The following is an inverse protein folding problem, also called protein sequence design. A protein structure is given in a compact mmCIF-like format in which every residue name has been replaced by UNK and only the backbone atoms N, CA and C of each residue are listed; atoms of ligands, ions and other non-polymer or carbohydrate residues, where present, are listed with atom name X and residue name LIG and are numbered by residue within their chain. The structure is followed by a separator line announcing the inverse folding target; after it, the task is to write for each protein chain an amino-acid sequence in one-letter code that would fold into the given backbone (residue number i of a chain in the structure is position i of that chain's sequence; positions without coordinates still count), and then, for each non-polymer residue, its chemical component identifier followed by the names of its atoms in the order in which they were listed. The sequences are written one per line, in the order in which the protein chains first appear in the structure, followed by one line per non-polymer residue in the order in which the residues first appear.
data_IF_797621431149
#
_entry.id   IF_797621431149
#
_cell.length_a   1.000
_cell.length_b   1.000
_cell.length_c   1.000
_cell.angle_alpha   90.00
_cell.angle_beta   90.00
_cell.angle_gamma   90.00
#
_symmetry.space_group_name_H-M   'P 1'
#
loop_
_entity.id
_entity.type
_entity.pdbx_description
1 polymer ?
#
# COMPACT_ATOMS: atom_id res chain seq x y z
N UNK A 1 31.64 -16.41 -22.28
CA UNK A 1 32.30 -16.07 -20.75
C UNK A 1 31.09 -15.84 -19.98
N UNK A 2 30.34 -16.73 -18.96
CA UNK A 2 29.49 -15.88 -18.56
C UNK A 2 29.83 -15.08 -17.63
N UNK A 3 29.26 -13.92 -17.04
CA UNK A 3 29.82 -12.84 -15.98
C UNK A 3 30.11 -13.56 -14.22
N UNK A 4 30.59 -13.15 -13.97
CA UNK A 4 30.76 -14.04 -12.30
C UNK A 4 29.79 -12.96 -11.74
N UNK A 5 29.40 -14.03 -10.55
CA UNK A 5 28.22 -13.92 -10.05
C UNK A 5 28.47 -12.83 -9.02
N UNK A 6 29.49 -11.97 -8.69
CA UNK A 6 29.79 -10.67 -7.94
C UNK A 6 29.09 -9.27 -8.99
N UNK A 7 29.62 -9.68 -9.98
CA UNK A 7 29.87 -8.94 -11.34
C UNK A 7 28.63 -8.34 -11.43
N UNK A 8 27.68 -9.63 -11.53
CA UNK A 8 26.41 -9.61 -11.59
C UNK A 8 25.42 -8.88 -10.32
N UNK A 9 25.80 -9.04 -9.00
CA UNK A 9 25.44 -8.60 -7.80
C UNK A 9 25.45 -7.32 -8.03
N UNK A 10 26.49 -6.56 -8.43
CA UNK A 10 27.19 -5.21 -8.37
C UNK A 10 26.18 -4.41 -9.29
N UNK A 11 26.38 -4.91 -10.55
CA UNK A 11 25.37 -4.58 -11.91
C UNK A 11 23.96 -4.23 -11.42
N UNK A 12 23.08 -5.69 -11.03
CA UNK A 12 22.04 -4.94 -9.90
C UNK A 12 21.85 -4.50 -8.55
N UNK A 13 23.05 -4.06 -8.34
CA UNK A 13 22.51 -3.64 -7.12
C UNK A 13 23.35 -1.67 -7.81
N UNK A 14 24.01 -1.35 -8.85
CA UNK A 14 24.06 -0.51 -9.53
C UNK A 14 22.25 0.35 -10.15
N UNK A 15 21.77 -1.22 -10.94
CA UNK A 15 20.50 -0.87 -11.56
C UNK A 15 19.56 -0.76 -10.40
N UNK A 16 19.28 -1.03 -9.05
CA UNK A 16 18.58 -0.87 -7.85
C UNK A 16 19.00 1.20 -7.37
N UNK A 17 20.08 1.22 -7.50
CA UNK A 17 20.12 2.82 -7.10
C UNK A 17 19.32 3.73 -7.97
N UNK A 18 19.95 3.50 -9.61
CA UNK A 18 19.00 4.56 -10.66
C UNK A 18 17.69 4.51 -10.27
N UNK A 19 16.97 2.61 -10.14
CA UNK A 19 15.68 2.85 -10.40
C UNK A 19 15.30 3.67 -8.96
N UNK A 20 15.57 3.39 -7.53
CA UNK A 20 15.31 4.18 -6.20
C UNK A 20 15.39 5.46 -6.53
N UNK A 21 16.44 6.35 -7.72
CA UNK A 21 16.46 8.02 -7.69
C UNK A 21 15.42 8.13 -9.02
N UNK A 22 14.91 7.33 -9.55
CA UNK A 22 13.65 7.74 -10.64
C UNK A 22 12.27 7.48 -9.92
N UNK A 23 12.15 6.53 -9.27
CA UNK A 23 10.72 6.19 -8.25
C UNK A 23 11.04 7.12 -7.46
N UNK A 24 11.79 7.69 -6.40
CA UNK A 24 11.91 8.70 -5.56
C UNK A 24 11.64 10.02 -6.10
N UNK A 25 11.95 10.45 -7.44
CA UNK A 25 11.80 11.92 -8.32
C UNK A 25 10.19 11.92 -8.87
N UNK A 26 9.36 10.94 -9.02
CA UNK A 26 8.11 10.48 -9.66
C UNK A 26 7.52 10.39 -8.40
N UNK A 27 7.57 9.70 -6.96
CA UNK A 27 6.77 9.65 -5.80
C UNK A 27 6.84 11.58 -5.24
N UNK A 28 8.28 11.85 -5.00
CA UNK A 28 8.51 13.57 -4.84
C UNK A 28 7.29 14.45 -5.59
N UNK A 29 6.95 14.27 -7.07
CA UNK A 29 6.33 15.15 -7.48
C UNK A 29 4.58 15.03 -7.59
N UNK A 30 4.57 13.63 -7.48
CA UNK A 30 3.17 13.37 -6.62
C UNK A 30 2.69 13.82 -5.36
N UNK A 31 3.38 13.55 -4.24
CA UNK A 31 3.54 14.15 -3.14
C UNK A 31 3.20 15.41 -3.07
N UNK A 32 4.32 16.11 -3.87
CA UNK A 32 3.54 17.70 -4.10
C UNK A 32 2.28 17.84 -4.95
N UNK A 33 2.16 17.23 -5.75
CA UNK A 33 1.12 17.72 -6.28
C UNK A 33 -0.30 17.27 -4.91
N UNK A 34 -0.20 16.26 -4.43
CA UNK A 34 -1.27 15.79 -3.51
C UNK A 34 -1.17 16.63 -2.46
N UNK A 35 -0.27 17.36 -2.14
CA UNK A 35 -0.47 18.32 -0.58
C UNK A 35 -1.11 19.56 -1.18
N UNK A 36 -0.42 19.68 -2.15
CA UNK A 36 -1.04 21.56 -2.59
C UNK A 36 -2.69 21.18 -2.91
N UNK A 37 -3.06 19.97 -3.61
CA UNK A 37 -4.61 19.36 -4.33
C UNK A 37 -5.46 19.68 -2.94
N UNK A 38 -4.61 19.00 -1.39
CA UNK A 38 -5.72 18.74 -0.50
C UNK A 38 -5.30 20.36 -0.05
N UNK A 39 -4.76 21.01 -0.15
CA UNK A 39 -4.56 22.27 0.54
C UNK A 39 -5.47 23.14 -0.05
N UNK A 40 -6.13 23.23 -1.74
CA UNK A 40 -7.01 23.92 -2.65
C UNK A 40 -8.21 23.37 -2.61
N UNK A 41 -8.31 21.99 -1.68
CA UNK A 41 -9.67 21.78 -1.84
C UNK A 41 -10.61 22.00 -0.91
N UNK A 42 -11.83 23.20 -1.37
CA UNK A 42 -12.46 23.68 -0.02
C UNK A 42 -13.49 22.96 -0.26
N UNK A 43 -13.88 22.13 -0.76
CA UNK A 43 -15.07 20.87 -0.11
C UNK A 43 -14.93 20.11 0.74
N UNK A 44 -13.50 19.71 1.38
CA UNK A 44 -13.41 19.01 2.77
C UNK A 44 -13.82 19.87 4.23
N UNK A 45 -14.01 18.92 5.29
CA UNK A 45 -14.03 19.60 6.12
C UNK A 45 -12.36 19.64 6.68
N UNK A 46 -12.00 20.68 7.36
CA UNK A 46 -11.05 20.99 7.71
C UNK A 46 -10.10 19.87 8.79
N UNK A 47 -10.77 18.85 9.48
CA UNK A 47 -10.18 17.82 10.07
C UNK A 47 -9.69 16.73 8.96
N UNK A 48 -10.64 16.05 8.07
CA UNK A 48 -10.42 15.50 7.11
C UNK A 48 -9.16 16.29 6.29
N UNK A 49 -9.00 17.21 5.92
CA UNK A 49 -8.18 18.07 5.10
C UNK A 49 -6.84 17.43 5.71
N UNK A 50 -6.53 18.30 7.37
CA UNK A 50 -5.90 17.98 8.13
C UNK A 50 -5.12 16.18 8.30
N UNK A 51 -6.46 15.44 8.27
CA UNK A 51 -6.13 13.97 8.43
C UNK A 51 -4.93 13.66 7.11
N UNK A 52 -5.83 14.01 6.12
CA UNK A 52 -5.20 13.57 4.65
C UNK A 52 -3.95 14.59 4.58
N UNK A 53 -3.65 15.82 4.75
CA UNK A 53 -2.06 16.15 4.86
C UNK A 53 -1.02 15.45 5.82
N UNK A 54 -1.74 15.35 7.01
CA UNK A 54 -0.87 14.43 7.70
C UNK A 54 -0.43 13.21 7.36
N UNK A 55 -1.04 12.43 7.02
CA UNK A 55 -1.00 11.45 6.25
C UNK A 55 0.36 11.48 4.94
N UNK A 56 -0.18 12.09 4.28
CA UNK A 56 0.91 12.56 3.18
C UNK A 56 2.27 13.05 3.53
N UNK A 57 2.37 13.95 4.93
CA UNK A 57 3.73 14.37 5.18
C UNK A 57 4.17 13.41 5.84
N UNK A 58 3.68 12.72 6.42
CA UNK A 58 3.83 11.14 7.57
C UNK A 58 4.71 10.47 6.16
N UNK A 59 4.06 9.99 5.07
CA UNK A 59 4.58 8.78 4.27
C UNK A 59 5.38 9.71 3.38
N UNK A 60 5.67 10.87 2.77
CA UNK A 60 7.21 11.56 2.60
C UNK A 60 8.14 11.56 3.06
N UNK A 61 7.57 11.86 4.53
CA UNK A 61 9.43 11.99 5.04
C UNK A 61 9.91 10.53 5.35
N UNK A 62 9.15 9.35 5.93
CA UNK A 62 9.56 7.99 5.71
C UNK A 62 10.18 7.79 4.24
N UNK A 63 9.29 8.01 3.23
CA UNK A 63 9.57 7.46 1.84
C UNK A 63 11.46 8.60 2.17
N UNK A 64 11.59 9.74 2.09
CA UNK A 64 12.86 10.72 1.99
C UNK A 64 13.98 10.25 2.43
N UNK A 65 13.28 9.88 4.19
CA UNK A 65 14.66 8.90 5.07
C UNK A 65 14.90 7.70 4.66
N UNK A 66 13.79 6.87 3.50
CA UNK A 66 14.29 5.79 2.99
C UNK A 66 15.42 5.57 2.00
N UNK A 67 15.15 7.22 1.16
CA UNK A 67 15.59 7.03 -0.25
C UNK A 67 17.19 7.87 0.58
N UNK A 68 17.70 8.34 0.86
CA UNK A 68 18.55 9.14 1.95
C UNK A 68 19.28 7.74 2.14
N UNK A 69 19.05 7.15 3.10
CA UNK A 69 19.57 5.69 3.32
C UNK A 69 20.23 5.16 2.39
N UNK A 70 18.97 5.05 1.48
CA UNK A 70 19.65 4.08 -0.28
C UNK A 70 20.47 4.80 -0.79
N UNK A 71 20.95 6.28 -0.75
CA UNK A 71 21.47 7.00 -1.88
C UNK A 71 23.21 6.60 -0.72
N UNK A 72 23.28 6.78 0.79
CA UNK A 72 24.50 6.94 1.25
C UNK A 72 24.88 5.16 1.88
N UNK A 73 24.17 3.98 1.22
CA UNK A 73 24.47 2.70 0.93
C UNK A 73 24.93 2.56 -0.18
N UNK A 74 24.63 3.02 -1.41
CA UNK A 74 24.98 3.12 -2.83
C UNK A 74 26.47 3.84 -2.88
N UNK A 75 26.55 4.89 -1.70
CA UNK A 75 27.77 5.45 -1.16
C UNK A 75 29.09 5.10 -1.10
N UNK A 76 28.52 4.21 -0.10
CA UNK A 76 29.35 2.96 0.70
C UNK A 76 29.92 1.96 -0.34
N UNK A 77 28.79 1.31 -1.02
CA UNK A 77 29.15 0.24 -2.04
C UNK A 77 29.87 0.67 -3.23
N UNK A 78 30.24 1.74 -3.94
CA UNK A 78 30.52 1.69 -5.27
C UNK A 78 31.45 2.99 -4.82
N UNK A 79 31.76 3.86 -4.04
CA UNK A 79 32.90 4.95 -3.78
C UNK A 79 33.42 4.34 -3.19
N UNK A 80 33.22 4.10 -1.31
CA UNK A 80 34.05 3.49 0.16
C UNK A 80 34.50 2.29 -0.35
N UNK A 81 33.65 1.23 -0.91
CA UNK A 81 34.56 0.19 -0.85
C UNK A 81 35.30 -0.32 -1.95
N UNK A 82 35.73 0.31 -3.06
CA UNK A 82 36.37 0.04 -3.82
C UNK A 82 38.06 0.54 -3.23
N UNK A 83 37.56 1.35 -2.34
CA UNK A 83 39.10 2.12 -2.03
C UNK A 83 39.61 1.75 -0.39
N UNK A 84 38.39 1.13 0.24
CA UNK A 84 38.62 0.01 1.48
C UNK A 84 37.75 -0.49 1.57
N UNK A 85 37.94 -2.04 1.28
CA UNK A 85 36.90 -3.08 1.57
C UNK A 85 36.13 -3.00 3.27
N UNK A 86 36.90 -2.84 3.78
CA UNK A 86 37.10 -3.05 5.62
C UNK A 86 35.99 -1.81 6.03
N UNK A 87 35.46 -0.87 5.37
CA UNK A 87 34.47 0.26 5.13
C UNK A 87 33.07 -0.66 5.06
N UNK A 88 33.22 -1.49 4.03
CA UNK A 88 31.75 -2.26 3.42
C UNK A 88 31.37 -3.53 4.70
N UNK A 89 32.31 -3.70 5.10
CA UNK A 89 32.35 -4.84 6.28
C UNK A 89 32.11 -4.18 7.83
N UNK A 90 32.70 -2.72 8.03
CA UNK A 90 32.14 -2.27 9.34
C UNK A 90 30.77 -1.68 9.17
N UNK A 91 30.32 -0.98 7.86
CA UNK A 91 28.71 -0.38 7.94
C UNK A 91 28.04 -1.04 7.60
N UNK A 92 27.81 -2.61 7.03
CA UNK A 92 26.65 -3.54 7.03
C UNK A 92 25.82 -3.34 7.97
N UNK A 93 26.19 -2.56 9.48
CA UNK A 93 25.62 -2.80 10.94
C UNK A 93 25.08 -2.08 11.38
N UNK A 94 25.34 -1.04 10.38
CA UNK A 94 25.52 0.78 11.17
C UNK A 94 24.09 0.91 11.58
N UNK A 95 23.75 2.19 12.31
CA UNK A 95 22.10 2.69 12.48
C UNK A 95 21.25 2.76 11.63
N UNK A 96 22.01 3.37 9.87
CA UNK A 96 21.77 4.03 8.80
C UNK A 96 21.24 2.97 8.29
N UNK A 97 21.36 1.57 7.84
CA UNK A 97 21.26 -0.07 7.47
C UNK A 97 19.83 0.25 8.06
N UNK A 98 19.87 0.11 9.03
CA UNK A 98 18.97 -0.06 10.09
C UNK A 98 17.31 0.91 9.83
N UNK A 99 17.99 1.95 9.78
CA UNK A 99 17.00 3.45 9.55
C UNK A 99 16.63 2.87 8.04
N UNK A 100 17.21 2.60 6.92
CA UNK A 100 16.51 2.19 6.06
C UNK A 100 15.83 1.37 5.88
N UNK A 101 15.92 0.28 6.31
CA UNK A 101 14.88 -0.83 6.40
C UNK A 101 13.90 -0.34 7.68
N UNK A 102 13.81 0.23 8.55
CA UNK A 102 12.84 0.78 9.27
C UNK A 102 11.33 1.50 8.30
N UNK A 103 12.43 2.63 8.05
CA UNK A 103 11.56 3.15 7.00
C UNK A 103 11.20 2.52 5.91
N UNK A 104 11.24 1.88 5.34
CA UNK A 104 11.22 0.73 3.82
C UNK A 104 9.25 0.03 4.85
N UNK A 105 10.01 -0.39 5.58
CA UNK A 105 9.01 -1.67 6.70
C UNK A 105 7.98 -0.27 7.18
N UNK A 106 7.69 0.81 7.95
CA UNK A 106 7.22 1.55 8.34
C UNK A 106 6.26 2.11 7.02
N UNK A 107 6.80 3.00 6.10
CA UNK A 107 5.83 2.96 4.46
C UNK A 107 5.13 1.94 4.37
N UNK A 108 4.88 0.56 4.20
CA UNK A 108 4.67 -0.38 4.02
C UNK A 108 3.37 -0.25 4.63
N UNK A 109 3.57 -0.38 6.07
CA UNK A 109 2.33 -0.34 7.04
C UNK A 109 1.53 0.35 6.85
N UNK A 110 2.20 1.78 6.34
CA UNK A 110 1.05 3.18 6.74
C UNK A 110 0.53 3.02 5.42
N UNK A 111 0.73 2.52 4.19
CA UNK A 111 0.52 2.03 3.17
C UNK A 111 -1.08 1.11 3.13
N UNK A 112 -0.62 0.01 3.70
CA UNK A 112 -1.66 -1.07 3.84
C UNK A 112 -2.62 -0.66 4.71
N UNK A 113 -2.23 0.71 6.10
CA UNK A 113 -3.07 0.92 6.88
C UNK A 113 -4.44 1.87 6.32
N UNK A 114 -4.09 2.32 5.04
CA UNK A 114 -4.15 3.63 3.96
C UNK A 114 -5.84 3.14 3.34
N UNK A 115 -5.14 1.72 2.50
CA UNK A 115 -6.31 0.50 1.88
C UNK A 115 -7.21 0.03 2.59
N UNK A 116 -6.56 -0.34 3.88
CA UNK A 116 -7.84 -0.96 4.80
C UNK A 116 -8.77 -0.01 5.35
N UNK A 117 -8.70 1.11 5.66
CA UNK A 117 -9.26 2.11 5.97
C UNK A 117 -10.04 2.47 5.34
N UNK A 118 -10.00 2.28 3.69
CA UNK A 118 -10.60 2.83 2.40
C UNK A 118 -11.86 1.48 2.43
N UNK A 119 -11.09 0.32 2.48
CA UNK A 119 -12.35 -0.92 2.27
C UNK A 119 -13.34 -0.56 3.55
N UNK A 120 -12.65 -0.70 4.75
CA UNK A 120 -13.58 0.07 5.86
C UNK A 120 -14.88 0.73 5.98
N UNK A 121 -14.82 1.68 4.96
CA UNK A 121 -15.61 3.03 4.81
C UNK A 121 -16.39 2.41 3.89
N UNK A 122 -16.56 1.36 3.01
CA UNK A 122 -17.03 0.69 2.06
C UNK A 122 -17.79 -0.60 2.21
N UNK A 123 -17.51 -1.11 3.57
CA UNK A 123 -18.00 -2.55 4.04
C UNK A 123 -18.60 -2.73 5.65
N UNK A 124 -18.13 -1.49 6.59
CA UNK A 124 -18.25 -1.05 7.77
C UNK A 124 -17.84 -2.46 8.27
N UNK A 125 -18.49 -3.02 9.46
CA UNK A 125 -18.21 -3.99 9.92
C UNK A 125 -18.36 -5.41 10.06
N UNK A 126 -18.65 -5.50 8.28
CA UNK A 126 -18.55 -6.64 7.93
C UNK A 126 -18.01 -7.95 8.16
N UNK A 127 -18.48 -9.11 8.33
CA UNK A 127 -17.45 -9.94 8.54
C UNK A 127 -16.46 -10.72 7.47
N UNK A 128 -16.85 -10.12 6.20
CA UNK A 128 -15.86 -9.94 5.28
C UNK A 128 -14.58 -9.21 5.23
N UNK A 129 -14.15 -8.03 6.25
CA UNK A 129 -13.22 -7.17 6.63
C UNK A 129 -12.29 -7.79 7.65
N UNK A 130 -12.46 -9.04 8.37
CA UNK A 130 -12.14 -9.93 8.88
C UNK A 130 -10.38 -10.15 8.64
N UNK A 131 -10.87 -10.86 7.68
CA UNK A 131 -9.71 -11.35 6.79
C UNK A 131 -8.81 -10.72 6.05
N UNK A 132 -8.57 -8.87 5.18
CA UNK A 132 -7.57 -8.58 4.88
C UNK A 132 -7.22 -7.48 6.61
N UNK A 133 -7.50 -7.16 7.25
CA UNK A 133 -7.55 -7.19 8.86
C UNK A 133 -6.22 -8.43 9.30
N UNK A 134 -6.45 -9.44 9.11
CA UNK A 134 -6.26 -10.90 9.51
C UNK A 134 -4.60 -10.54 9.16
N UNK A 135 -4.58 -10.34 7.64
CA UNK A 135 -3.11 -10.23 6.90
C UNK A 135 -2.63 -9.35 7.28
N UNK A 136 -3.45 -7.87 7.45
CA UNK A 136 -2.60 -7.03 7.85
C UNK A 136 -1.86 -6.98 9.14
N UNK A 137 -2.40 -7.99 10.21
CA UNK A 137 -1.70 -8.20 11.57
C UNK A 137 -0.31 -8.53 11.40
N UNK A 138 -0.59 -9.82 10.29
CA UNK A 138 0.16 -10.81 9.69
C UNK A 138 1.62 -9.60 9.35
N UNK A 139 1.45 -9.21 8.65
CA UNK A 139 2.35 -8.01 7.87
C UNK A 139 2.88 -7.38 8.85
N UNK A 140 2.38 -6.48 9.88
CA UNK A 140 3.06 -6.01 11.49
C UNK A 140 3.67 -7.55 11.86
N UNK A 141 3.59 -7.99 12.57
CA UNK A 141 4.45 -9.42 12.98
C UNK A 141 5.57 -9.79 12.36
N UNK A 142 5.51 -9.92 10.93
CA UNK A 142 6.67 -10.73 10.46
C UNK A 142 7.38 -9.74 10.16
N UNK A 143 7.01 -8.28 9.79
CA UNK A 143 7.34 -6.90 9.66
C UNK A 143 8.62 -6.82 10.70
N UNK A 144 7.93 -7.01 11.57
CA UNK A 144 8.66 -6.63 13.37
C UNK A 144 10.01 -7.81 13.22
N UNK A 145 9.14 -8.97 12.58
CA UNK A 145 10.48 -9.90 13.14
C UNK A 145 11.68 -9.90 11.94
N UNK A 146 11.31 -9.18 10.79
CA UNK A 146 12.02 -8.78 9.69
C UNK A 146 13.28 -7.89 10.30
N UNK A 147 12.54 -7.01 10.75
CA UNK A 147 13.58 -5.99 11.32
C UNK A 147 14.42 -6.36 12.75
N UNK A 148 14.01 -7.35 13.63
CA UNK A 148 14.91 -7.71 14.39
C UNK A 148 15.93 -8.48 13.72
N UNK A 149 15.67 -9.93 13.03
CA UNK A 149 17.05 -10.58 12.44
C UNK A 149 17.77 -9.38 11.10
N UNK A 150 16.98 -8.90 10.68
CA UNK A 150 18.29 -8.30 9.64
C UNK A 150 19.04 -7.00 10.79
N UNK A 151 18.25 -6.91 11.98
CA UNK A 151 19.31 -6.08 13.14
C UNK A 151 20.45 -6.43 13.68
N UNK A 152 20.43 -8.08 13.64
CA UNK A 152 21.39 -8.56 14.77
C UNK A 152 22.54 -8.40 13.87
N UNK A 153 23.80 -8.65 14.18
CA UNK A 153 25.52 -7.81 13.70
C UNK A 153 25.52 -9.62 12.94
N UNK A 154 25.70 -9.20 11.64
CA UNK A 154 26.39 -10.19 11.13
C UNK A 154 24.80 -10.54 10.33
N UNK A 155 24.13 -10.26 10.08
CA UNK A 155 22.79 -10.57 9.53
C UNK A 155 23.36 -10.24 7.87
N UNK A 156 22.61 -11.54 7.44
CA UNK A 156 22.90 -11.16 5.50
C UNK A 156 21.40 -11.31 4.81
N UNK A 157 21.28 -10.78 3.22
CA UNK A 157 20.47 -11.12 3.17
C UNK A 157 20.51 -12.58 2.35
N UNK A 158 19.47 -13.58 2.56
CA UNK A 158 19.73 -14.80 2.29
C UNK A 158 19.97 -15.98 3.37
N UNK A 159 19.86 -15.37 4.51
CA UNK A 159 19.67 -16.22 5.74
C UNK A 159 18.73 -16.67 5.98
N UNK A 160 18.25 -18.20 6.95
CA UNK A 160 17.17 -18.87 6.54
C UNK A 160 16.01 -17.71 7.36
N UNK A 161 16.61 -17.32 8.50
CA UNK A 161 15.65 -16.05 9.31
C UNK A 161 15.09 -14.76 8.79
N UNK A 162 15.78 -14.11 8.03
CA UNK A 162 15.51 -13.41 6.96
C UNK A 162 14.39 -13.50 6.27
N UNK A 163 15.00 -15.03 5.42
CA UNK A 163 13.81 -15.50 4.51
C UNK A 163 12.66 -15.46 4.85
N UNK A 164 12.54 -16.28 6.02
CA UNK A 164 11.50 -17.07 6.77
C UNK A 164 10.13 -16.28 7.46
N UNK A 165 10.81 -14.32 7.49
CA UNK A 165 10.01 -13.31 7.84
C UNK A 165 10.09 -12.65 7.19
N UNK A 166 10.81 -12.15 5.82
CA UNK A 166 10.71 -11.61 4.98
C UNK A 166 9.47 -12.22 4.08
N UNK A 167 9.81 -13.22 3.34
CA UNK A 167 9.00 -13.94 2.21
C UNK A 167 7.41 -13.62 2.98
N UNK A 168 6.82 -13.66 3.73
CA UNK A 168 5.45 -13.56 4.64
C UNK A 168 5.27 -12.11 4.64
N UNK A 169 6.02 -11.07 4.92
CA UNK A 169 5.67 -10.13 5.39
C UNK A 169 5.41 -9.38 3.82
N UNK A 170 6.25 -9.30 2.54
CA UNK A 170 6.14 -9.21 1.54
C UNK A 170 4.31 -9.73 1.21
N UNK A 171 4.68 -11.23 1.08
CA UNK A 171 2.79 -12.00 0.73
C UNK A 171 2.13 -11.33 1.54
N UNK A 172 2.03 -11.03 2.76
CA UNK A 172 0.45 -11.06 3.77
C UNK A 172 0.50 -9.21 2.75
N UNK A 173 1.47 -9.01 2.74
CA UNK A 173 1.71 -6.94 2.08
C UNK A 173 0.59 -6.56 0.72
N UNK A 174 0.90 -7.70 -0.12
CA UNK A 174 0.16 -7.97 -1.30
C UNK A 174 -1.37 -8.38 -0.88
N UNK A 175 -1.73 -9.62 -0.38
CA UNK A 175 -2.40 -10.22 -0.48
C UNK A 175 -3.29 -9.33 0.72
N UNK A 176 -3.02 -8.64 1.40
CA UNK A 176 -3.50 -7.22 1.80
C UNK A 176 -4.32 -6.12 1.20
N UNK A 177 -3.56 -5.60 -0.29
CA UNK A 177 -3.83 -4.68 -1.38
C UNK A 177 -4.76 -5.34 -2.12
N UNK A 178 -4.36 -6.87 -2.67
CA UNK A 178 -5.48 -7.64 -3.51
C UNK A 178 -6.70 -7.62 -2.83
N UNK A 179 -6.56 -8.10 -1.62
CA UNK A 179 -7.84 -8.39 -0.88
C UNK A 179 -8.77 -7.03 -0.54
N UNK A 180 -8.29 -6.22 -0.07
CA UNK A 180 -8.58 -4.92 0.02
C UNK A 180 -9.56 -4.12 -1.00
N UNK A 181 -8.45 -4.59 -2.03
CA UNK A 181 -9.03 -3.95 -4.03
C UNK A 181 -10.16 -4.29 -4.13
N UNK A 182 -9.90 -5.94 -3.75
CA UNK A 182 -11.41 -6.87 -4.68
C UNK A 182 -12.05 -6.23 -4.10
N UNK A 183 -12.35 -6.06 -2.61
CA UNK A 183 -13.65 -5.65 -1.65
C UNK A 183 -13.95 -4.56 -2.05
N UNK A 184 -12.91 -3.12 -2.37
CA UNK A 184 -13.26 -2.16 -3.03
C UNK A 184 -14.33 -2.05 -4.00
N UNK A 185 -13.73 -2.43 -5.13
CA UNK A 185 -13.98 -2.80 -6.44
C UNK A 185 -15.83 -3.92 -6.44
N UNK A 186 -15.27 -4.51 -5.51
CA UNK A 186 -16.77 -5.74 -5.82
C UNK A 186 -17.72 -4.69 -4.68
N UNK A 187 -17.79 -3.84 -3.74
CA UNK A 187 -18.29 -3.16 -3.36
C UNK A 187 -19.08 -1.79 -4.30
N UNK A 188 -18.30 -1.46 -4.86
CA UNK A 188 -18.61 -0.33 -5.84
C UNK A 188 -19.61 -1.11 -6.99
N UNK A 189 -19.17 -2.23 -7.73
CA UNK A 189 -20.00 -2.86 -8.19
C UNK A 189 -21.61 -3.14 -8.02
N UNK A 190 -21.35 -3.58 -7.16
CA UNK A 190 -22.77 -3.73 -6.35
C UNK A 190 -23.91 -2.61 -6.28
N UNK A 191 -22.74 -1.30 -5.67
CA UNK A 191 -23.83 -0.05 -5.70
C UNK A 191 -23.88 0.37 -7.15
N UNK A 192 -23.20 0.33 -7.95
CA UNK A 192 -23.64 0.27 -9.18
C UNK A 192 -24.96 -0.39 -9.78
N UNK A 193 -25.34 -1.66 -9.75
CA UNK A 193 -26.16 -2.50 -10.00
C UNK A 193 -27.02 -1.69 -10.00
N UNK A 194 -26.97 -1.46 -8.22
CA UNK A 194 -28.42 -0.90 -7.94
C UNK A 194 -29.14 0.33 -8.38
N UNK A 195 -27.60 1.51 -8.46
CA UNK A 195 -28.31 2.61 -9.15
C UNK A 195 -28.26 2.38 -10.74
N UNK A 196 -28.32 1.59 -11.42
CA UNK A 196 -28.51 1.61 -12.67
C UNK A 196 -29.98 1.53 -12.50
N UNK A 197 -30.80 0.98 -12.15
CA UNK A 197 -32.05 0.56 -12.35
C UNK A 197 -32.51 1.58 -11.75
N UNK A 198 -32.78 3.24 -11.71
CA UNK A 198 -32.91 4.43 -11.49
C UNK A 198 -32.09 5.44 -12.43
N UNK A 199 -32.90 6.63 -12.25
CA UNK A 199 -33.25 7.04 -13.63
C UNK A 199 -32.30 8.38 -13.81
N UNK A 200 -32.15 9.12 -14.70
CA UNK A 200 -31.33 9.80 -15.37
C UNK A 200 -30.43 11.09 -14.97
N UNK A 201 -30.57 11.19 -13.78
CA UNK A 201 -29.45 12.44 -12.55
C UNK A 201 -28.23 11.16 -11.92
N UNK A 202 -28.60 9.88 -11.89
CA UNK A 202 -27.38 8.89 -11.64
C UNK A 202 -26.47 8.74 -12.76
N UNK A 203 -26.33 8.95 -13.98
CA UNK A 203 -25.13 9.25 -14.97
C UNK A 203 -23.92 10.16 -14.03
N UNK A 204 -24.28 10.74 -13.51
CA UNK A 204 -23.39 11.35 -13.33
C UNK A 204 -22.10 11.36 -12.16
N UNK A 205 -23.03 10.43 -10.87
CA UNK A 205 -22.24 9.74 -10.18
C UNK A 205 -21.83 8.18 -10.15
N UNK A 206 -22.33 7.58 -11.85
CA UNK A 206 -21.91 6.66 -12.43
C UNK A 206 -20.29 6.59 -13.04
N UNK A 207 -20.31 8.12 -13.74
CA UNK A 207 -19.01 8.15 -14.24
C UNK A 207 -17.46 8.36 -12.85
N UNK A 208 -18.23 9.30 -11.82
CA UNK A 208 -17.48 9.01 -10.81
C UNK A 208 -16.74 7.93 -10.07
N UNK A 209 -17.80 7.07 -10.17
CA UNK A 209 -17.78 5.96 -9.36
C UNK A 209 -15.95 4.95 -10.58
N UNK A 210 -16.08 5.39 -11.78
CA UNK A 210 -15.55 4.32 -12.53
C UNK A 210 -14.47 4.52 -12.35
N UNK A 211 -13.83 5.97 -12.53
CA UNK A 211 -12.58 6.50 -12.60
C UNK A 211 -12.18 5.99 -10.69
N UNK A 212 -12.74 6.54 -9.95
CA UNK A 212 -12.69 5.74 -8.62
C UNK A 212 -12.07 4.45 -8.41
N UNK A 213 -12.88 3.31 -9.33
CA UNK A 213 -12.60 1.76 -9.72
C UNK A 213 -11.31 1.74 -9.80
N UNK A 214 -11.06 2.20 -11.16
CA UNK A 214 -9.81 2.41 -11.88
C UNK A 214 -8.52 2.36 -11.77
N UNK A 215 -8.87 3.50 -10.78
CA UNK A 215 -7.72 3.94 -10.24
C UNK A 215 -7.18 3.15 -9.04
N UNK A 216 -8.10 2.68 -7.98
CA UNK A 216 -7.69 1.54 -7.56
C UNK A 216 -7.26 0.56 -7.49
N UNK A 217 -7.66 0.23 -8.78
CA UNK A 217 -7.02 -1.61 -9.05
C UNK A 217 -6.21 -1.37 -10.39
N UNK A 218 -5.45 0.08 -10.85
CA UNK A 218 -4.38 0.84 -11.27
C UNK A 218 -3.32 0.60 -10.24
N UNK A 219 -3.81 1.20 -9.26
CA UNK A 219 -2.47 1.60 -8.03
C UNK A 219 -2.31 0.25 -7.34
N UNK A 220 -3.17 -0.57 -7.12
CA UNK A 220 -3.29 -1.63 -6.66
C UNK A 220 -2.08 -2.58 -7.70
N UNK A 221 -2.69 -2.74 -9.00
CA UNK A 221 -2.07 -3.50 -9.61
C UNK A 221 -0.56 -3.27 -10.14
N UNK A 222 -0.27 -1.76 -9.67
CA UNK A 222 1.48 -1.70 -9.56
C UNK A 222 1.94 -2.17 -8.84
N UNK A 223 1.82 -2.29 -7.61
CA UNK A 223 1.82 -2.81 -6.53
C UNK A 223 2.03 -3.89 -6.15
N UNK A 224 1.65 -5.18 -6.49
CA UNK A 224 0.99 -6.60 -6.96
C UNK A 224 1.78 -7.14 -7.83
N UNK A 225 2.11 -6.43 -8.81
CA UNK A 225 3.18 -6.84 -10.53
C UNK A 225 4.67 -6.65 -9.74
N UNK A 226 4.73 -5.45 -8.99
CA UNK A 226 6.64 -5.53 -8.47
C UNK A 226 6.58 -6.63 -7.65
N UNK A 227 5.74 -6.91 -6.39
CA UNK A 227 5.66 -7.97 -5.27
C UNK A 227 5.82 -9.02 -6.00
N UNK A 228 4.91 -9.43 -6.77
CA UNK A 228 4.93 -10.80 -7.47
C UNK A 228 6.15 -11.28 -8.28
N UNK A 229 6.88 -10.23 -8.78
CA UNK A 229 8.18 -10.94 -9.31
C UNK A 229 9.41 -10.61 -8.76
N UNK A 230 9.32 -9.71 -7.49
CA UNK A 230 10.16 -9.59 -5.94
C UNK A 230 10.21 -10.78 -5.01
N UNK A 231 9.38 -11.25 -4.93
CA UNK A 231 9.57 -12.09 -3.78
C UNK A 231 9.64 -13.47 -4.09
N UNK A 232 9.91 -14.27 -5.09
CA UNK A 232 10.18 -15.48 -5.65
C UNK A 232 12.07 -15.13 -5.56
N UNK A 233 12.27 -13.89 -6.53
CA UNK A 233 13.64 -13.41 -6.40
C UNK A 233 14.06 -13.12 -5.12
N UNK A 234 13.46 -12.90 -4.13
CA UNK A 234 14.47 -12.53 -2.87
C UNK A 234 14.17 -14.05 -1.71
N UNK A 235 13.41 -15.29 -2.49
CA UNK A 235 13.30 -16.37 -1.60
C UNK A 235 14.19 -17.47 -2.20
N UNK A 236 14.83 -17.16 -3.36
CA UNK A 236 15.80 -17.96 -4.13
C UNK A 236 17.33 -17.12 -3.98
N UNK A 237 17.04 -15.93 -3.51
CA UNK A 237 18.50 -15.14 -3.13
C UNK A 237 19.23 -14.63 -4.06
N UNK A 238 18.85 -14.04 -5.31
CA UNK A 238 19.14 -14.10 -6.66
C UNK A 238 19.73 -12.27 -6.92
N UNK A 239 20.57 -12.16 -7.08
CA UNK A 239 21.14 -10.44 -6.80
C UNK A 239 20.31 -9.80 -7.97
N UNK A 240 19.39 -10.68 -9.15
CA UNK A 240 18.24 -9.33 -9.97
C UNK A 240 17.26 -9.40 -8.91
N UNK A 241 16.94 -9.83 -7.57
CA UNK A 241 15.99 -8.84 -6.71
C UNK A 241 16.09 -7.53 -6.32
N UNK A 242 17.31 -7.03 -6.16
CA UNK A 242 17.50 -5.77 -5.91
C UNK A 242 17.51 -4.50 -6.67
N UNK A 243 17.01 -4.64 -8.22
CA UNK A 243 16.44 -3.62 -8.50
C UNK A 243 14.25 -3.52 -8.74
N UNK A 244 14.22 -4.56 -8.56
CA UNK A 244 12.76 -5.06 -8.11
C UNK A 244 12.38 -4.60 -6.06
N UNK A 245 13.13 -4.62 -5.82
CA UNK A 245 13.60 -4.25 -4.01
C UNK A 245 13.11 -2.46 -4.80
N UNK A 246 13.84 -2.18 -4.98
CA UNK A 246 14.16 -0.41 -5.21
C UNK A 246 12.77 0.24 -5.62
N UNK A 247 12.39 -0.75 -6.71
CA UNK A 247 10.85 -0.54 -7.70
C UNK A 247 9.86 -0.18 -6.36
N UNK A 248 9.59 -1.51 -5.66
CA UNK A 248 9.18 -1.70 -4.68
C UNK A 248 9.02 -0.84 -3.95
N UNK A 249 9.80 -0.45 -3.43
CA UNK A 249 10.13 0.42 -1.97
C UNK A 249 9.90 1.91 -2.15
N UNK A 250 9.37 2.14 -4.23
CA UNK A 250 9.10 3.43 -4.55
C UNK A 250 7.60 3.37 -4.45
N UNK A 251 7.05 2.22 -5.28
CA UNK A 251 6.08 2.26 -5.41
C UNK A 251 4.46 1.24 -4.07
N UNK A 252 5.32 1.25 -3.46
CA UNK A 252 4.25 1.71 -1.74
C UNK A 252 4.02 3.02 -1.60
N UNK A 253 4.91 3.42 -1.55
CA UNK A 253 4.54 5.30 -1.37
C UNK A 253 3.68 5.38 -2.73
N UNK A 254 3.89 5.72 -3.95
CA UNK A 254 3.39 5.75 -4.80
C UNK A 254 1.74 5.98 -5.25
N UNK A 255 1.56 4.37 -4.65
CA UNK A 255 0.30 3.39 -4.92
C UNK A 255 -1.03 4.75 -4.35
N UNK A 256 -0.82 4.68 -2.69
CA UNK A 256 -1.44 5.28 -1.95
C UNK A 256 -1.66 6.91 -2.31
N UNK A 257 -0.45 7.60 -2.79
CA UNK A 257 -0.69 9.11 -3.27
C UNK A 257 -1.20 9.28 -4.29
N UNK A 258 -1.26 8.45 -5.43
CA UNK A 258 -1.78 8.32 -6.47
C UNK A 258 -3.69 8.37 -6.30
N UNK A 259 -3.65 7.39 -5.41
CA UNK A 259 -5.75 6.98 -4.88
C UNK A 259 -6.25 8.85 -4.16
N UNK A 260 -4.63 9.52 -3.58
CA UNK A 260 -5.42 10.38 -2.79
C UNK A 260 -5.11 11.77 -3.19
N UNK A 261 -4.54 11.80 -4.42
CA UNK A 261 -4.33 12.80 -5.34
C UNK A 261 -5.03 12.95 -6.31
N UNK A 262 -6.26 11.91 -6.57
CA UNK A 262 -7.61 11.43 -7.33
C UNK A 262 -8.96 12.24 -6.55
N UNK A 263 -8.69 11.73 -5.37
CA UNK A 263 -9.35 11.93 -3.87
C UNK A 263 -9.35 13.42 -4.24
N UNK A 264 -8.53 13.89 -3.54
CA UNK A 264 -8.42 15.85 -3.78
C UNK A 264 -8.38 16.56 -4.75
N UNK A 265 -8.72 15.62 -5.90
CA UNK A 265 -9.03 16.10 -7.33
C UNK A 265 -10.76 16.05 -7.46
N UNK A 266 -11.92 16.13 -6.63
CA UNK A 266 -12.99 15.59 -6.55
C UNK A 266 -13.79 14.75 -7.24
N UNK A 267 -13.24 14.02 -8.04
CA UNK A 267 -13.68 12.87 -8.93
C UNK A 267 -14.21 11.96 -8.31
N UNK A 268 -13.74 11.78 -6.76
CA UNK A 268 -14.14 10.44 -5.62
C UNK A 268 -15.00 11.73 -4.45
N UNK A 269 -15.23 12.72 -4.36
CA UNK A 269 -15.81 13.44 -3.28
C UNK A 269 -16.69 14.87 -3.32
N UNK A 270 -17.81 13.82 -4.05
CA UNK A 270 -18.92 14.40 -3.46
C UNK A 270 -19.44 14.01 -2.08
N UNK A 271 -19.23 14.31 -1.15
CA UNK A 271 -19.64 14.08 0.22
C UNK A 271 -20.55 13.30 1.14
N UNK A 272 -20.76 12.47 0.00
CA UNK A 272 -22.17 11.69 -0.34
C UNK A 272 -21.70 10.20 -0.04
N UNK A 273 -20.30 9.93 -0.40
CA UNK A 273 -20.03 8.78 0.15
C UNK A 273 -19.64 7.95 1.50
N UNK A 274 -19.56 8.64 1.92
CA UNK A 274 -19.73 8.29 3.54
C UNK A 274 -21.74 8.07 4.31
N UNK A 275 -22.11 9.38 3.66
CA UNK A 275 -23.22 8.87 3.95
C UNK A 275 -24.64 8.50 3.30
N UNK A 276 -23.89 8.00 2.45
CA UNK A 276 -24.59 7.10 1.35
C UNK A 276 -24.05 5.35 1.36
N UNK A 277 -23.09 4.92 2.08
CA UNK A 277 -22.68 3.90 2.45
C UNK A 277 -23.49 3.60 4.18
N UNK A 278 -23.58 4.66 4.66
CA UNK A 278 -24.27 4.76 6.12
C UNK A 278 -25.71 4.37 5.60
N UNK A 279 -26.33 5.50 4.89
CA UNK A 279 -28.30 5.24 4.57
C UNK A 279 -28.09 4.18 3.94
N UNK A 280 -27.84 3.82 3.39
CA UNK A 280 -27.93 2.31 2.02
C UNK A 280 -27.58 0.70 3.54
N UNK A 281 -27.00 1.04 4.28
CA UNK A 281 -26.82 0.35 5.79
C UNK A 281 -28.24 0.40 6.29
N UNK A 282 -28.65 1.26 6.44
CA UNK A 282 -29.83 1.49 7.54
C UNK A 282 -30.65 0.98 6.45
N UNK A 283 -30.99 1.32 5.33
CA UNK A 283 -32.12 0.94 4.50
C UNK A 283 -32.57 -0.95 4.28
N UNK A 284 -30.97 -1.43 4.24
CA UNK A 284 -31.02 -3.05 4.30
C UNK A 284 -31.04 -3.64 5.20
N UNK A 285 -30.98 -2.97 6.38
CA UNK A 285 -31.09 -3.35 7.86
C UNK A 285 -32.67 -3.23 7.98
N UNK A 286 -33.14 -2.24 8.25
CA UNK A 286 -34.56 -1.88 7.72
C UNK A 286 -35.25 -2.53 6.74
N UNK A 287 -35.33 -2.92 5.82
CA UNK A 287 -35.55 -3.71 4.65
C UNK A 287 -35.51 -5.52 5.24
N UNK A 288 -34.19 -5.46 5.59
CA UNK A 288 -34.59 -7.13 6.54
C UNK A 288 -34.95 -7.30 7.96
N UNK A 289 -35.02 -6.26 8.40
CA UNK A 289 -36.33 -6.31 9.67
C UNK A 289 -37.81 -6.23 9.25
N UNK A 290 -38.13 -5.50 7.96
CA UNK A 290 -39.42 -5.92 7.61
C UNK A 290 -39.42 -6.89 7.12
N UNK A 291 -38.69 -8.30 6.49
CA UNK A 291 -39.05 -9.05 5.84
C UNK A 291 -38.80 -10.63 7.40
N UNK A 292 -38.24 -9.97 8.10
CA UNK A 292 -38.54 -10.93 9.99
C UNK A 292 -39.62 -10.62 10.20
N UNK A 293 -40.12 -9.70 10.41
CA UNK A 293 -41.34 -8.99 11.34
C UNK A 293 -42.97 -9.45 10.19
N UNK A 294 -42.57 -9.68 9.00
CA UNK A 294 -43.64 -10.23 7.99
C UNK A 294 -43.49 -11.92 8.48
N UNK A 295 -42.55 -12.65 8.33
CA UNK A 295 -42.53 -13.90 8.64
C UNK A 295 -43.12 -14.56 9.83
N UNK A 296 -42.45 -13.62 10.88
CA UNK A 296 -43.13 -13.70 12.46
C UNK A 296 -45.26 -12.97 12.53
N UNK A 297 -45.36 -12.70 11.32
CA UNK A 297 -46.63 -12.24 12.01
C UNK A 297 -47.61 -13.47 10.27
N UNK A 298 -46.86 -14.04 9.98
CA UNK A 298 -47.46 -15.36 9.07
C UNK A 298 -47.54 -16.56 9.79
N UNK A 299 -45.90 -16.64 10.26
CA UNK A 299 -46.55 -17.85 11.45
C UNK A 299 -47.10 -17.58 12.51
N UNK A 300 -47.66 -16.57 13.32
CA UNK A 300 -48.33 -16.26 14.36
C UNK A 300 -49.63 -16.67 13.72
N UNK A 301 -50.31 -16.70 12.68
CA UNK A 301 -51.63 -16.67 12.07
C UNK A 301 -52.06 -18.13 11.54
N UNK A 302 -51.24 -18.74 11.54
CA UNK A 302 -51.30 -20.26 11.63
C UNK A 302 -51.33 -21.58 12.67
N UNK A 303 -51.64 -20.83 13.48
CA UNK A 303 -51.95 -21.64 14.93
C UNK A 303 -53.52 -21.47 15.45
#
# INVERSE_FOLDING_TARGET
MSPSPALIAARSSYAAALLACVTYGIYFVLAFQCALRVLNQKTLSTTKRSALLAYAVVLFLGQTLYFIGGCKWSAIEFVEAPVDPAVFAGELSSSLSMLKDVMYTMNIWIADSFILYRAYIFWGRSAVFLLPVATYLGTIATGVGLLVETGKPGAVFGQATVINFGTPFWSLSVATNVIATALIAGRLLSLRRAITRLDGRDRIMLRDNTSALVICVESAALYAICAVIYIPLFAINTPIQYPFSALLGGVVSISPTLIMLRMASGIAINGKWGDIALRDIDQDAAVGDLDRDSKLTMDSVQV
#
